data_IF_768389785999
#
_entry.id   IF_768389785999
#
_cell.length_a   1.000
_cell.length_b   1.000
_cell.length_c   1.000
_cell.angle_alpha   90.00
_cell.angle_beta   90.00
_cell.angle_gamma   90.00
#
_symmetry.space_group_name_H-M   'P 1'
#
loop_
_entity.id
_entity.type
_entity.pdbx_description
1 polymer ?
#
# COMPACT_ATOMS: atom_id res chain seq x y z
N UNK A 1 -16.45 25.17 -19.53
CA UNK A 1 -16.61 24.89 -18.48
C UNK A 1 -15.74 23.80 -18.26
N UNK A 2 -14.28 24.04 -17.93
CA UNK A 2 -13.08 23.26 -17.24
C UNK A 2 -13.94 22.61 -16.45
N UNK A 3 -14.05 21.35 -15.90
CA UNK A 3 -14.80 20.49 -14.63
C UNK A 3 -13.17 20.20 -14.71
N UNK A 4 -12.73 20.54 -13.62
CA UNK A 4 -11.71 19.93 -12.70
C UNK A 4 -11.96 19.00 -11.68
N UNK A 5 -10.88 17.80 -12.06
CA UNK A 5 -11.57 16.45 -11.39
C UNK A 5 -11.10 17.05 -9.85
N UNK A 6 -12.04 15.67 -9.42
CA UNK A 6 -12.02 16.22 -7.64
C UNK A 6 -10.57 15.53 -7.29
N UNK A 7 -10.48 16.24 -6.28
CA UNK A 7 -9.02 15.90 -5.27
C UNK A 7 -9.14 14.55 -5.04
N UNK A 8 -7.55 13.76 -5.13
CA UNK A 8 -7.70 12.42 -4.78
C UNK A 8 -8.15 11.85 -3.71
N UNK A 9 -8.45 10.62 -4.10
CA UNK A 9 -9.01 10.03 -2.58
C UNK A 9 -7.47 8.99 -2.03
N UNK A 10 -7.61 9.72 -0.62
CA UNK A 10 -6.38 8.99 -0.19
C UNK A 10 -6.49 7.71 0.89
N UNK A 11 -5.95 6.94 0.65
CA UNK A 11 -6.12 5.37 1.06
C UNK A 11 -4.56 5.23 2.50
N UNK A 12 -4.64 4.41 3.11
CA UNK A 12 -2.91 3.81 3.31
C UNK A 12 -2.84 1.85 2.87
N UNK A 13 -1.63 1.58 2.98
CA UNK A 13 -1.62 0.19 2.59
C UNK A 13 0.24 -0.02 3.37
N UNK A 14 -0.07 -1.22 4.26
CA UNK A 14 0.36 -1.63 5.10
C UNK A 14 1.09 -2.96 5.14
N UNK A 15 2.52 -3.92 4.92
CA UNK A 15 2.42 -4.65 4.73
C UNK A 15 3.34 -5.40 6.12
N UNK A 16 3.15 -6.18 6.62
CA UNK A 16 3.78 -6.44 7.80
C UNK A 16 4.68 -7.86 7.25
N UNK A 17 6.28 -7.25 8.00
CA UNK A 17 7.19 -8.31 7.85
C UNK A 17 7.90 -8.67 8.75
N UNK A 18 8.35 -9.85 8.77
CA UNK A 18 9.12 -10.53 9.33
C UNK A 18 10.13 -11.25 8.81
N UNK A 19 11.10 -10.73 9.81
CA UNK A 19 12.69 -11.77 9.48
C UNK A 19 13.74 -10.51 8.41
N UNK A 20 14.57 -10.52 7.95
CA UNK A 20 15.05 -10.09 7.33
C UNK A 20 16.19 -10.88 6.41
N UNK A 21 16.42 -10.12 4.65
CA UNK A 21 17.63 -10.85 3.89
C UNK A 21 16.93 -12.56 3.42
N UNK A 22 16.96 -13.61 3.28
CA UNK A 22 17.04 -14.85 2.79
C UNK A 22 15.57 -15.24 3.46
N UNK A 23 15.26 -14.83 4.73
CA UNK A 23 14.37 -15.31 5.88
C UNK A 23 12.88 -14.15 5.86
N UNK A 24 13.24 -13.48 4.60
CA UNK A 24 12.46 -12.30 4.64
C UNK A 24 10.77 -12.34 4.56
N UNK A 25 10.05 -12.74 5.23
CA UNK A 25 8.33 -13.20 4.90
C UNK A 25 7.70 -11.69 4.77
N UNK A 26 6.72 -11.52 4.03
CA UNK A 26 5.47 -10.59 4.25
C UNK A 26 4.39 -11.34 4.39
N UNK A 27 3.49 -10.48 5.12
CA UNK A 27 1.78 -11.16 5.10
C UNK A 27 1.06 -10.61 3.90
N UNK A 28 0.00 -10.55 3.07
CA UNK A 28 -0.29 -10.25 1.98
C UNK A 28 -2.02 -10.61 2.83
N UNK A 29 -3.06 -9.99 2.22
CA UNK A 29 -5.00 -10.68 2.37
C UNK A 29 -5.01 -11.10 1.05
N UNK A 30 -5.71 -11.72 0.82
CA UNK A 30 -6.40 -12.15 -0.31
C UNK A 30 -7.57 -11.14 -0.43
N UNK A 31 -8.29 -10.56 -0.94
CA UNK A 31 -9.17 -9.48 -0.96
C UNK A 31 -10.80 -10.29 -1.08
N UNK A 32 -11.57 -10.31 -0.01
CA UNK A 32 -12.86 -11.28 -0.14
C UNK A 32 -13.91 -10.47 -1.01
N UNK A 33 -13.80 -9.18 -0.57
CA UNK A 33 -14.60 -8.09 -1.34
C UNK A 33 -13.94 -6.49 -1.66
N UNK A 34 -15.16 -6.00 -2.18
CA UNK A 34 -14.19 -4.44 -2.72
C UNK A 34 -13.49 -4.27 -4.04
N UNK A 35 -12.97 -2.78 -4.08
CA UNK A 35 -11.54 -3.04 -5.01
C UNK A 35 -10.58 -3.78 -4.72
N UNK A 36 -10.03 -4.65 -5.96
CA UNK A 36 -9.23 -5.52 -5.53
C UNK A 36 -9.48 -6.97 -5.48
N UNK A 37 -10.84 -7.65 -5.47
CA UNK A 37 -11.46 -8.57 -4.65
C UNK A 37 -10.75 -9.33 -5.98
N UNK A 38 -10.60 -10.76 -4.88
CA UNK A 38 -9.85 -11.83 -5.28
C UNK A 38 -8.09 -11.61 -5.51
N UNK A 39 -7.91 -10.44 -5.23
CA UNK A 39 -6.32 -9.81 -5.34
C UNK A 39 -5.45 -10.34 -3.71
N UNK A 40 -4.19 -10.75 -4.13
CA UNK A 40 -3.70 -10.61 -3.06
C UNK A 40 -3.00 -8.89 -2.34
N UNK A 41 -3.08 -8.46 -1.45
CA UNK A 41 -2.31 -7.28 -1.47
C UNK A 41 -1.81 -7.09 -0.25
N UNK A 42 -1.15 -6.17 0.20
CA UNK A 42 -1.08 -5.78 1.86
C UNK A 42 -2.37 -4.98 2.14
N UNK A 43 -2.61 -4.55 3.70
CA UNK A 43 -3.80 -4.45 4.42
C UNK A 43 -3.82 -2.74 4.25
N UNK A 44 -5.19 -2.14 4.15
CA UNK A 44 -5.41 -0.84 4.17
C UNK A 44 -6.67 -0.38 3.78
N UNK A 45 -6.53 0.84 4.01
CA UNK A 45 -8.07 1.25 3.49
C UNK A 45 -7.95 2.81 3.30
N UNK A 46 -10.01 3.79 3.18
CA UNK A 46 -9.37 4.61 3.06
C UNK A 46 -8.96 5.77 4.40
N UNK A 47 -8.27 7.01 4.06
CA UNK A 47 -8.41 7.97 5.07
C UNK A 47 -9.54 8.58 5.59
N UNK A 48 -10.06 8.53 6.86
CA UNK A 48 -10.76 8.97 7.33
C UNK A 48 -10.94 10.31 7.86
N UNK A 49 -12.15 11.50 8.11
CA UNK A 49 -11.88 12.60 8.37
C UNK A 49 -11.81 12.74 10.01
N UNK A 50 -10.12 13.86 9.68
CA UNK A 50 -9.65 14.13 10.58
C UNK A 50 -8.38 13.02 11.62
N UNK A 51 -8.94 11.92 10.77
CA UNK A 51 -7.63 10.68 10.98
C UNK A 51 -6.25 11.22 10.47
N UNK A 52 -5.36 10.44 11.36
CA UNK A 52 -3.99 11.09 10.52
C UNK A 52 -3.57 9.73 10.28
N UNK A 53 -2.62 9.81 8.93
CA UNK A 53 -2.26 8.75 8.06
C UNK A 53 -1.64 7.80 8.81
N UNK A 54 -0.58 7.59 10.29
CA UNK A 54 -0.43 6.67 11.27
C UNK A 54 -1.41 5.82 11.67
N UNK A 55 -2.88 6.71 12.77
CA UNK A 55 -3.53 6.42 12.80
C UNK A 55 -4.57 5.53 11.87
N UNK A 56 -4.86 5.85 10.65
CA UNK A 56 -5.16 4.90 9.97
C UNK A 56 -4.74 3.81 9.42
N UNK A 57 -3.37 3.70 9.54
CA UNK A 57 -2.46 2.61 9.06
C UNK A 57 -2.70 1.63 10.25
N UNK A 58 -2.44 2.03 11.33
CA UNK A 58 -2.67 1.02 12.75
C UNK A 58 -4.29 0.67 12.94
N UNK A 59 -5.24 1.46 12.17
CA UNK A 59 -6.72 1.43 12.58
C UNK A 59 -6.80 -0.20 11.52
N UNK A 60 -6.55 0.20 10.19
CA UNK A 60 -6.75 -0.53 9.00
C UNK A 60 -6.27 -2.03 9.38
N UNK A 61 -4.71 -2.17 9.79
CA UNK A 61 -3.56 -3.34 9.91
C UNK A 61 -4.58 -4.19 11.32
N UNK A 62 -5.06 -3.56 12.06
CA UNK A 62 -5.46 -4.38 13.33
C UNK A 62 -7.25 -4.97 12.74
N UNK A 63 -7.88 -4.07 12.13
CA UNK A 63 -9.09 -4.60 11.80
C UNK A 63 -9.28 -5.98 10.32
N UNK A 64 -8.18 -5.53 9.32
CA UNK A 64 -8.04 -6.36 8.53
C UNK A 64 -7.75 -7.58 8.67
N UNK A 65 -6.48 -7.53 9.87
CA UNK A 65 -5.58 -9.20 9.89
C UNK A 65 -5.33 -9.32 11.40
N UNK A 66 -6.03 -8.32 12.48
CA UNK A 66 -5.62 -8.49 13.82
C UNK A 66 -4.24 -7.82 14.40
N UNK A 67 -3.60 -7.33 13.76
CA UNK A 67 -2.29 -7.40 13.95
C UNK A 67 -1.55 -5.93 14.67
N UNK A 68 -1.27 -5.52 15.22
CA UNK A 68 -0.31 -4.30 16.00
C UNK A 68 1.20 -4.37 15.79
N UNK A 69 1.44 -3.40 15.21
CA UNK A 69 2.86 -3.15 14.84
C UNK A 69 3.38 -2.02 15.80
N UNK A 70 5.00 -2.18 16.68
CA UNK A 70 5.79 -1.24 17.50
C UNK A 70 6.61 -0.55 16.31
N UNK A 71 6.81 -0.96 15.41
CA UNK A 71 7.15 -0.27 14.20
C UNK A 71 6.38 -0.25 13.34
N UNK A 72 5.56 0.70 12.73
CA UNK A 72 5.43 1.32 11.44
C UNK A 72 5.88 2.43 11.06
N UNK A 73 6.31 1.77 9.84
CA UNK A 73 7.38 2.65 8.95
C UNK A 73 6.64 3.26 7.80
N UNK A 74 6.63 4.50 7.31
CA UNK A 74 6.04 5.00 6.37
C UNK A 74 7.49 5.06 5.00
N UNK A 75 6.99 4.21 4.24
CA UNK A 75 7.70 3.73 3.16
C UNK A 75 8.33 4.22 1.87
N UNK A 76 6.66 5.07 1.11
CA UNK A 76 6.60 5.02 -0.44
C UNK A 76 5.31 5.89 -0.41
N UNK A 77 4.74 6.38 -1.65
CA UNK A 77 3.62 6.57 -1.51
C UNK A 77 3.40 6.75 -3.33
N UNK A 78 2.22 6.04 -3.47
CA UNK A 78 1.76 5.67 -4.70
C UNK A 78 1.14 7.16 -5.22
N UNK A 79 0.95 7.91 -6.60
CA UNK A 79 0.13 8.37 -7.40
C UNK A 79 -0.47 7.48 -8.38
N UNK A 80 -1.85 7.42 -8.16
CA UNK A 80 -2.72 6.90 -9.27
C UNK A 80 -3.32 7.76 -10.33
N UNK A 81 -2.88 8.11 -10.90
CA UNK A 81 -3.83 8.89 -12.03
C UNK A 81 -4.71 8.28 -13.16
N UNK A 82 -6.11 8.37 -12.88
CA UNK A 82 -7.02 7.55 -13.96
C UNK A 82 -7.63 8.37 -14.56
N UNK A 83 -7.73 8.19 -16.27
CA UNK A 83 -9.06 8.80 -16.92
C UNK A 83 -10.64 8.48 -16.40
N UNK A 84 -11.00 7.56 -15.76
CA UNK A 84 -12.30 7.02 -15.38
C UNK A 84 -12.49 7.23 -14.23
N UNK A 85 -11.65 7.31 -13.89
CA UNK A 85 -12.10 7.19 -12.53
C UNK A 85 -11.19 7.89 -11.54
N UNK A 86 -11.43 8.38 -10.19
CA UNK A 86 -10.83 9.39 -9.15
C UNK A 86 -9.72 8.71 -9.20
N UNK A 87 -8.60 9.90 -9.28
CA UNK A 87 -7.05 9.69 -8.17
C UNK A 87 -7.04 9.09 -7.19
N UNK A 88 -5.98 8.31 -7.32
CA UNK A 88 -5.81 7.54 -5.74
C UNK A 88 -4.47 8.70 -5.06
N UNK A 89 -4.37 8.58 -4.24
CA UNK A 89 -3.09 8.76 -3.83
C UNK A 89 -2.73 7.72 -2.35
N UNK A 90 -1.91 6.86 -2.66
CA UNK A 90 -1.94 5.76 -1.25
C UNK A 90 -0.71 5.82 -0.68
N UNK A 91 -0.55 6.09 0.70
CA UNK A 91 0.83 5.96 1.69
C UNK A 91 0.72 4.62 1.87
N UNK A 92 2.45 4.33 1.84
CA UNK A 92 2.66 2.54 1.74
C UNK A 92 3.20 2.69 3.22
N UNK A 93 3.43 1.61 4.22
CA UNK A 93 3.72 1.58 5.09
C UNK A 93 4.08 0.30 5.39
N UNK A 94 5.54 -0.22 6.25
CA UNK A 94 6.11 -1.58 6.50
C UNK A 94 5.72 -1.64 7.80
N UNK A 95 5.24 -2.87 8.66
CA UNK A 95 4.99 -3.03 9.56
C UNK A 95 5.84 -4.29 9.93
N UNK A 96 6.65 -3.78 11.15
CA UNK A 96 7.81 -4.51 12.00
C UNK A 96 7.21 -4.74 13.15
N UNK A 97 7.72 -5.62 14.44
CA UNK A 97 7.96 -5.93 15.47
C UNK A 97 6.15 -5.78 15.76
N UNK A 98 5.68 -7.09 15.01
CA UNK A 98 4.49 -7.59 15.05
C UNK A 98 3.83 -8.42 15.98
N UNK A 99 2.92 -7.83 16.94
CA UNK A 99 1.78 -8.23 18.02
C UNK A 99 0.58 -8.46 17.53
N UNK A 100 0.04 -9.29 18.37
CA UNK A 100 -1.45 -10.31 18.24
C UNK A 100 -1.04 -11.88 17.20
N UNK A 101 -2.10 -11.85 17.03
CA UNK A 101 -2.00 -13.38 16.23
C UNK A 101 -3.13 -12.97 14.58
N UNK A 102 -2.39 -13.37 13.77
CA UNK A 102 -3.22 -12.89 12.27
C UNK A 102 -4.68 -13.69 12.11
N UNK A 103 -5.70 -13.07 11.90
CA UNK A 103 -6.78 -13.10 11.91
C UNK A 103 -7.51 -12.69 10.75
N UNK A 104 -8.15 -13.75 10.11
CA UNK A 104 -9.08 -13.55 8.63
C UNK A 104 -10.47 -12.95 9.03
N UNK A 105 -10.55 -11.45 8.61
CA UNK A 105 -11.54 -10.66 8.55
C UNK A 105 -12.79 -10.72 7.41
N UNK A 106 -13.87 -10.66 7.59
CA UNK A 106 -14.79 -10.41 6.59
C UNK A 106 -14.13 -10.04 5.13
N UNK A 107 -13.10 -9.04 5.48
CA UNK A 107 -12.45 -7.88 4.29
C UNK A 107 -11.21 -9.23 3.20
N UNK A 108 -10.51 -9.52 4.34
CA UNK A 108 -8.83 -10.21 4.17
C UNK A 108 -8.85 -11.59 4.39
N UNK A 109 -8.37 -12.87 3.65
CA UNK A 109 -7.57 -13.71 4.21
C UNK A 109 -6.22 -13.80 4.62
N UNK A 110 -5.19 -13.49 5.02
CA UNK A 110 -4.22 -13.72 5.45
C UNK A 110 -3.31 -14.73 5.28
N UNK A 111 -2.36 -14.41 4.56
CA UNK A 111 -1.30 -15.41 4.63
C UNK A 111 0.07 -15.13 4.20
N UNK A 112 1.26 -15.54 4.89
CA UNK A 112 2.44 -15.46 4.55
C UNK A 112 3.43 -16.25 3.42
N UNK A 113 3.85 -14.72 2.96
CA UNK A 113 5.14 -15.41 1.89
C UNK A 113 5.72 -15.16 2.10
N UNK A 114 6.72 -16.16 1.26
CA UNK A 114 8.32 -15.61 1.53
C UNK A 114 8.59 -14.80 -0.05
N UNK A 115 9.51 -14.00 -0.14
CA UNK A 115 9.70 -12.72 -0.58
C UNK A 115 10.26 -13.29 -1.84
N UNK A 116 10.73 -14.41 -2.18
CA UNK A 116 10.91 -15.08 -2.76
C UNK A 116 10.16 -16.00 -3.82
N UNK A 117 8.78 -16.13 -3.49
CA UNK A 117 7.77 -16.58 -3.62
C UNK A 117 6.34 -16.10 -3.17
N UNK A 118 6.33 -14.67 -4.37
CA UNK A 118 4.81 -13.78 -3.87
C UNK A 118 4.41 -14.12 -4.75
N UNK A 119 3.33 -14.38 -4.53
CA UNK A 119 2.13 -14.62 -5.49
C UNK A 119 1.51 -13.46 -6.66
N UNK A 120 2.39 -12.97 -7.44
CA UNK A 120 2.12 -11.44 -7.84
C UNK A 120 1.28 -12.11 -9.34
N UNK A 121 1.10 -13.34 -9.87
CA UNK A 121 -0.12 -13.49 -10.59
C UNK A 121 -1.54 -13.43 -10.64
N UNK A 122 -1.58 -13.27 -9.05
CA UNK A 122 -2.42 -13.12 -8.43
C UNK A 122 -2.87 -11.23 -7.52
N UNK A 123 -1.80 -10.69 -8.10
CA UNK A 123 -2.06 -9.19 -7.40
C UNK A 123 -2.41 -8.20 -8.54
N UNK A 124 -2.28 -6.77 -8.08
CA UNK A 124 -2.46 -5.82 -9.44
C UNK A 124 -1.01 -6.14 -9.87
N UNK A 125 -0.99 -5.19 -11.22
CA UNK A 125 0.23 -5.17 -12.04
C UNK A 125 1.25 -4.82 -11.81
N UNK A 126 0.99 -3.97 -11.05
CA UNK A 126 1.96 -2.99 -10.80
C UNK A 126 3.24 -3.29 -9.43
N UNK A 127 2.41 -4.54 -8.74
CA UNK A 127 2.79 -4.79 -7.72
C UNK A 127 4.61 -5.61 -8.02
N UNK A 128 4.52 -5.56 -9.03
CA UNK A 128 5.64 -5.99 -9.56
C UNK A 128 6.97 -4.80 -9.93
N UNK A 129 6.07 -3.97 -10.01
CA UNK A 129 7.18 -3.09 -10.17
C UNK A 129 7.96 -2.23 -9.06
N UNK A 130 6.97 -2.08 -8.08
CA UNK A 130 7.47 -1.26 -6.19
C UNK A 130 7.58 -2.70 -5.58
N UNK A 131 6.81 -3.18 -5.55
CA UNK A 131 6.93 -4.49 -3.96
C UNK A 131 9.04 -4.78 -3.70
N UNK A 132 9.11 -5.03 -5.05
CA UNK A 132 11.05 -5.48 -4.72
C UNK A 132 11.59 -3.87 -4.47
N UNK A 133 11.24 -2.91 -4.01
CA UNK A 133 11.77 -1.84 -3.63
C UNK A 133 11.24 -1.49 -2.41
N UNK A 134 10.02 -1.74 -2.07
CA UNK A 134 9.51 -1.78 -0.81
C UNK A 134 10.54 -2.56 0.21
N UNK A 135 10.34 -4.02 -0.24
CA UNK A 135 10.76 -5.35 0.38
C UNK A 135 12.55 -5.07 0.50
N UNK A 136 13.28 -3.99 -0.26
CA UNK A 136 14.82 -3.64 0.03
C UNK A 136 15.01 -2.68 0.84
N UNK A 137 14.15 -2.57 1.21
CA UNK A 137 14.17 -1.29 2.38
C UNK A 137 14.44 0.18 1.71
N UNK A 138 14.09 0.20 0.40
CA UNK A 138 14.12 1.59 0.23
C UNK A 138 12.96 2.33 -0.12
N UNK A 139 12.85 3.84 0.36
CA UNK A 139 12.12 4.52 0.41
C UNK A 139 11.94 5.50 -1.24
N UNK A 140 10.68 5.15 -1.32
CA UNK A 140 10.02 5.39 -2.75
C UNK A 140 8.67 6.13 -2.79
N UNK A 141 9.26 7.35 -4.22
CA UNK A 141 7.82 7.81 -5.06
C UNK A 141 7.39 7.24 -6.06
N UNK A 142 5.59 6.37 -6.09
CA UNK A 142 5.51 5.63 -7.57
C UNK A 142 4.40 6.45 -8.24
N UNK A 143 4.52 6.83 -9.47
CA UNK A 143 3.38 7.11 -10.07
C UNK A 143 3.05 6.49 -11.36
N UNK A 144 1.73 6.03 -11.67
CA UNK A 144 1.28 5.16 -12.66
C UNK A 144 -0.04 6.09 -12.86
N UNK A 145 -0.26 6.16 -14.48
CA UNK A 145 -1.46 6.84 -15.37
C UNK A 145 -2.13 5.66 -15.57
N UNK A 146 -3.30 5.68 -15.14
CA UNK A 146 -4.26 4.62 -16.36
C UNK A 146 -5.49 5.17 -17.10
N UNK A 147 -5.37 4.26 -18.33
CA UNK A 147 -6.55 4.48 -19.51
C UNK A 147 -7.58 3.77 -19.12
N UNK A 148 -8.84 3.49 -18.87
CA UNK A 148 -9.37 2.70 -17.91
C UNK A 148 -9.34 1.70 -17.32
N UNK A 149 -8.68 0.70 -17.72
CA UNK A 149 -8.04 -0.52 -16.56
C UNK A 149 -6.29 -0.51 -16.71
N UNK A 150 -5.98 -0.04 -18.01
CA UNK A 150 -4.41 -0.78 -18.23
C UNK A 150 -3.84 0.97 -17.89
N UNK A 151 -2.24 0.39 -17.26
CA UNK A 151 -1.66 1.17 -16.66
C UNK A 151 -0.56 1.53 -17.98
N UNK A 152 -0.77 2.54 -18.34
CA UNK A 152 -0.21 3.25 -19.84
C UNK A 152 1.24 3.70 -19.39
N UNK A 153 1.62 4.30 -17.82
CA UNK A 153 2.73 4.97 -17.81
C UNK A 153 2.97 5.25 -16.60
N UNK A 154 4.41 4.36 -16.45
CA UNK A 154 4.82 4.49 -14.82
C UNK A 154 6.29 5.19 -14.96
N UNK A 155 6.72 5.69 -13.13
CA UNK A 155 7.68 5.68 -12.92
C UNK A 155 7.98 5.40 -11.46
N UNK A 156 8.93 4.93 -11.14
CA UNK A 156 9.58 4.61 -9.88
C UNK A 156 10.77 5.34 -9.38
N UNK A 157 10.52 6.09 -8.28
CA UNK A 157 11.41 6.99 -7.86
C UNK A 157 12.35 6.18 -6.27
N UNK A 158 13.62 6.41 -6.25
CA UNK A 158 14.19 6.50 -5.46
C UNK A 158 14.50 7.88 -4.48
N UNK A 159 14.08 7.72 -3.13
CA UNK A 159 14.25 8.49 -2.46
C UNK A 159 14.82 8.32 -1.26
N UNK A 160 14.89 10.01 -0.82
CA UNK A 160 15.33 10.12 1.11
C UNK A 160 14.06 10.82 1.91
N UNK A 161 14.83 10.05 3.12
CA UNK A 161 13.80 10.19 4.13
C UNK A 161 12.94 12.08 3.94
N UNK A 162 13.88 13.17 3.95
CA UNK A 162 13.50 14.14 3.91
C UNK A 162 12.74 14.42 2.46
N UNK A 163 12.52 13.98 1.22
CA UNK A 163 11.89 14.10 0.58
C UNK A 163 10.62 13.39 0.44
N UNK A 164 10.94 12.12 0.84
CA UNK A 164 9.27 11.17 1.23
C UNK A 164 8.55 12.06 2.26
N UNK A 165 9.09 12.55 3.60
CA UNK A 165 8.44 13.36 4.59
C UNK A 165 7.72 14.58 4.46
N UNK A 166 8.56 15.54 3.17
CA UNK A 166 7.86 16.36 1.90
C UNK A 166 6.59 16.13 1.30
N UNK A 167 6.83 14.96 1.23
CA UNK A 167 5.40 14.88 0.39
C UNK A 167 4.00 14.79 1.13
N UNK A 168 4.14 14.27 2.65
CA UNK A 168 3.03 14.70 3.37
C UNK A 168 2.21 15.68 3.71
N UNK A 169 2.81 16.81 3.74
CA UNK A 169 2.49 17.85 3.51
C UNK A 169 2.34 19.03 2.63
N UNK A 170 2.01 18.46 1.33
CA UNK A 170 1.93 18.55 0.15
C UNK A 170 1.49 17.16 -0.65
N UNK A 171 0.60 16.49 -0.43
CA UNK A 171 0.21 15.63 -1.47
C UNK A 171 -0.47 15.49 -3.47
N UNK A 172 0.03 17.03 -3.77
CA UNK A 172 -0.88 17.28 -4.85
C UNK A 172 0.30 16.50 -6.06
N UNK A 173 0.22 16.90 -7.31
CA UNK A 173 0.32 16.43 -8.31
C UNK A 173 2.21 17.05 -8.68
#
# INVERSE_FOLDING_TARGET
MTTTKPPPRLYTVIFPIEGSGSGQRVLLGLKKRGMGKGLWNGFGGKLEPGETLDDCAHRELQEECGLEAKDLCYVGVLFMICSHHDDLTIFVYTARDLVGSVVESDEMAPQWFTTDKLPYDGCHREARLWWPTMLNGSLFVARFVFTQDDCIQHNIEHVDRARLTQLLSQPGP
#
